data_IF_585601642556
#
_entry.id   IF_585601642556
#
_cell.length_a   1.000
_cell.length_b   1.000
_cell.length_c   1.000
_cell.angle_alpha   90.00
_cell.angle_beta   90.00
_cell.angle_gamma   90.00
#
_symmetry.space_group_name_H-M   'P 1'
#
loop_
_entity.id
_entity.type
_entity.pdbx_description
1 polymer ?
#
# COMPACT_ATOMS: atom_id res chain seq x y z
N UNK A 1 -4.40 -20.49 42.05
CA UNK A 1 -3.50 -19.85 41.29
C UNK A 1 -4.29 -18.71 40.73
N UNK A 2 -3.28 -17.51 41.11
CA UNK A 2 -3.99 -16.31 39.89
C UNK A 2 -3.06 -16.56 39.00
N UNK A 3 -3.91 -16.93 38.01
CA UNK A 3 -3.43 -16.86 36.59
C UNK A 3 -3.16 -15.26 36.07
N UNK A 4 -2.34 -14.68 35.25
CA UNK A 4 -1.88 -13.01 34.78
C UNK A 4 -3.20 -13.16 33.90
N UNK A 5 -3.44 -11.67 33.63
CA UNK A 5 -4.03 -11.45 32.44
C UNK A 5 -2.89 -11.73 30.86
N UNK A 6 -2.05 -11.54 31.05
CA UNK A 6 -1.00 -12.04 30.05
C UNK A 6 -1.15 -13.35 29.54
N UNK A 7 -1.05 -14.31 30.14
CA UNK A 7 -1.06 -15.80 29.92
C UNK A 7 -2.32 -16.06 28.49
N UNK A 8 -3.33 -15.10 28.38
CA UNK A 8 -4.05 -14.92 27.51
C UNK A 8 -3.67 -13.96 26.08
N UNK A 9 -2.81 -13.24 25.98
CA UNK A 9 -2.44 -12.44 24.85
C UNK A 9 -2.13 -12.77 23.44
N UNK A 10 -0.89 -14.34 23.97
CA UNK A 10 -0.77 -15.30 22.71
C UNK A 10 -2.18 -15.69 21.91
N UNK A 11 -2.87 -15.82 22.95
CA UNK A 11 -4.20 -16.97 22.23
C UNK A 11 -4.94 -16.00 21.66
N UNK A 12 -5.16 -14.40 22.21
CA UNK A 12 -6.38 -13.34 21.37
C UNK A 12 -5.42 -12.53 20.41
N UNK A 13 -4.11 -12.90 19.98
CA UNK A 13 -2.94 -12.50 19.08
C UNK A 13 -3.45 -13.45 18.37
N UNK A 14 -3.14 -14.77 18.33
CA UNK A 14 -3.44 -16.09 17.42
C UNK A 14 -4.80 -15.43 16.63
N UNK A 15 -5.57 -15.19 17.80
CA UNK A 15 -7.16 -15.37 17.06
C UNK A 15 -7.79 -13.92 16.23
N UNK A 16 -6.81 -12.95 16.42
CA UNK A 16 -6.70 -11.54 15.92
C UNK A 16 -6.50 -12.08 14.10
N UNK A 17 -5.24 -12.55 13.96
CA UNK A 17 -4.54 -13.46 12.73
C UNK A 17 -5.65 -14.18 12.04
N UNK A 18 -6.32 -15.03 12.81
CA UNK A 18 -7.57 -15.88 11.93
C UNK A 18 -8.39 -15.75 12.20
N UNK A 19 -9.06 -14.83 12.88
CA UNK A 19 -10.40 -14.34 12.49
C UNK A 19 -10.82 -13.11 12.24
N UNK A 20 -9.89 -12.32 12.36
CA UNK A 20 -9.41 -10.62 11.98
C UNK A 20 -8.94 -10.71 10.91
N UNK A 21 -7.82 -11.26 10.79
CA UNK A 21 -6.86 -11.17 9.07
C UNK A 21 -5.69 -10.39 9.51
N UNK A 22 -5.60 -10.06 10.35
CA UNK A 22 -4.24 -9.10 10.78
C UNK A 22 -3.23 -10.52 10.34
N UNK A 23 -1.91 -9.59 9.50
CA UNK A 23 -1.10 -10.47 8.76
C UNK A 23 0.23 -10.47 9.46
N UNK A 24 0.41 -11.90 9.76
CA UNK A 24 1.45 -12.62 10.24
C UNK A 24 2.32 -13.19 9.02
N UNK A 25 3.54 -12.13 8.46
CA UNK A 25 4.40 -12.13 7.15
C UNK A 25 5.80 -11.74 7.51
N UNK A 26 6.62 -11.78 5.81
CA UNK A 26 7.61 -11.35 6.30
C UNK A 26 8.16 -9.97 6.58
N UNK A 27 6.78 -9.06 6.72
CA UNK A 27 7.19 -7.50 6.88
C UNK A 27 6.20 -7.16 8.39
N UNK A 28 5.26 -8.18 8.90
CA UNK A 28 4.58 -7.65 9.52
C UNK A 28 4.88 -9.41 10.92
N UNK A 29 4.41 -9.35 12.29
CA UNK A 29 4.29 -10.66 13.70
C UNK A 29 2.61 -10.12 13.67
N UNK A 30 1.94 -9.58 12.73
CA UNK A 30 0.68 -10.07 13.01
C UNK A 30 -0.39 -9.16 14.46
N UNK A 31 0.82 -9.46 15.39
CA UNK A 31 0.47 -8.45 16.89
C UNK A 31 1.29 -8.19 17.34
N UNK A 32 1.39 -7.43 18.48
CA UNK A 32 1.93 -7.36 19.89
C UNK A 32 1.08 -6.78 20.88
N UNK A 33 1.84 -7.57 21.92
CA UNK A 33 1.35 -7.18 23.23
C UNK A 33 2.04 -5.72 24.02
N UNK A 34 1.12 -5.19 25.11
CA UNK A 34 1.49 -4.50 26.00
C UNK A 34 1.83 -3.34 25.34
N UNK A 35 0.75 -2.51 24.14
CA UNK A 35 1.74 -1.59 22.87
C UNK A 35 0.39 -0.23 23.52
N UNK A 36 1.67 0.79 23.42
CA UNK A 36 1.40 2.10 23.53
C UNK A 36 -0.20 2.96 22.17
N UNK A 37 -0.74 2.88 22.67
CA UNK A 37 -1.05 3.60 21.85
C UNK A 37 -1.23 5.34 21.31
N UNK A 38 -0.96 6.02 22.53
CA UNK A 38 0.02 6.93 22.61
C UNK A 38 0.46 7.15 24.37
N UNK A 39 1.29 8.68 24.76
CA UNK A 39 2.20 8.88 25.47
C UNK A 39 1.32 8.37 27.17
N UNK A 40 0.49 7.96 26.83
CA UNK A 40 -0.35 7.53 28.65
C UNK A 40 -1.13 6.43 27.87
N UNK A 41 -1.45 5.64 27.30
CA UNK A 41 -2.43 4.68 26.51
C UNK A 41 -1.93 3.64 26.28
N UNK A 42 -1.91 2.17 27.02
CA UNK A 42 -1.43 0.92 26.83
C UNK A 42 -2.62 0.19 26.32
N UNK A 43 -2.33 -0.95 25.19
CA UNK A 43 -3.72 -1.56 25.54
C UNK A 43 -2.93 -3.18 25.51
N UNK A 44 -3.39 -3.96 25.89
CA UNK A 44 -2.84 -5.09 26.36
C UNK A 44 -2.56 -6.32 25.35
N UNK A 45 -3.19 -6.33 24.06
CA UNK A 45 -2.98 -6.82 22.68
C UNK A 45 -3.19 -5.82 21.66
N UNK A 46 -2.26 -5.57 21.06
CA UNK A 46 -2.56 -4.88 19.26
C UNK A 46 -2.17 -5.87 18.10
N UNK A 47 -2.95 -6.50 17.45
CA UNK A 47 -3.31 -6.96 15.91
C UNK A 47 -3.16 -5.93 14.97
N UNK A 48 -2.73 -5.73 13.99
CA UNK A 48 -2.59 -4.79 12.67
C UNK A 48 -3.01 -5.64 11.30
N UNK A 49 -3.87 -5.13 10.58
CA UNK A 49 -4.51 -5.36 9.60
C UNK A 49 -4.13 -4.55 8.57
N UNK A 50 -3.39 -4.95 7.63
CA UNK A 50 -3.38 -4.33 6.43
C UNK A 50 -3.97 -4.59 5.00
N UNK A 51 -4.67 -3.33 4.39
CA UNK A 51 -5.59 -3.65 3.16
C UNK A 51 -5.11 -3.09 2.07
N UNK A 52 -4.15 -3.73 0.84
CA UNK A 52 -3.65 -3.04 -0.42
C UNK A 52 -4.94 -2.68 -1.38
N UNK A 53 -5.50 -1.25 -1.94
CA UNK A 53 -5.94 -1.16 -2.29
C UNK A 53 -5.79 -0.76 -3.89
N UNK A 54 -6.20 -1.49 -4.88
CA UNK A 54 -5.40 -1.64 -6.72
C UNK A 54 -6.84 -1.13 -7.32
N UNK A 55 -7.95 -1.20 -6.61
CA UNK A 55 -9.30 -1.05 -7.35
C UNK A 55 -9.26 0.22 -8.24
N UNK A 56 -8.30 1.03 -8.08
CA UNK A 56 -8.27 2.20 -8.87
C UNK A 56 -6.80 2.75 -9.25
N UNK A 57 -6.57 2.76 -10.72
CA UNK A 57 -4.79 3.25 -10.99
C UNK A 57 -4.42 4.73 -9.87
N UNK A 58 -5.75 5.27 -9.33
CA UNK A 58 -5.71 6.89 -8.64
C UNK A 58 -5.20 6.68 -7.04
N UNK A 59 -5.86 5.57 -7.00
CA UNK A 59 -5.91 5.29 -5.49
C UNK A 59 -4.84 4.20 -4.74
N UNK A 60 -3.92 3.78 -5.70
CA UNK A 60 -3.32 2.68 -5.11
C UNK A 60 -2.59 3.06 -3.42
N UNK A 61 -3.01 2.72 -2.58
CA UNK A 61 -2.88 2.80 -1.72
C UNK A 61 -3.07 1.93 -0.24
N UNK A 62 -1.85 1.86 0.87
CA UNK A 62 -2.25 0.60 1.92
C UNK A 62 -3.18 1.43 3.06
N UNK A 63 -4.21 0.18 3.52
CA UNK A 63 -5.31 1.27 4.74
C UNK A 63 -4.54 0.11 5.32
N UNK A 64 -4.38 0.67 7.09
CA UNK A 64 -4.00 -0.04 7.91
C UNK A 64 -4.82 0.01 9.01
N UNK A 65 -5.65 -0.98 9.65
CA UNK A 65 -6.77 -1.33 10.39
C UNK A 65 -6.49 -2.10 11.66
N UNK A 66 -6.31 -1.04 12.95
CA UNK A 66 -5.92 -1.74 14.12
C UNK A 66 -7.30 -2.62 15.30
N UNK A 67 -6.54 -3.65 15.87
CA UNK A 67 -7.60 -4.15 16.51
C UNK A 67 -7.26 -4.33 17.76
N UNK A 68 -7.92 -3.13 19.03
CA UNK A 68 -6.97 -3.53 20.04
C UNK A 68 -7.95 -3.76 21.07
N UNK A 69 -6.96 -4.76 21.99
CA UNK A 69 -7.61 -5.71 23.06
C UNK A 69 -7.58 -5.02 24.46
N UNK A 70 -8.40 -4.86 25.67
CA UNK A 70 -7.88 -4.63 27.05
C UNK A 70 -8.06 -5.97 27.54
N UNK A 71 -7.65 -6.99 28.20
CA UNK A 71 -7.64 -8.47 28.66
C UNK A 71 -7.95 -8.59 30.39
N UNK A 72 -9.14 -8.79 30.64
CA UNK A 72 -9.56 -8.61 32.15
C UNK A 72 -9.80 -10.12 32.79
N UNK A 73 -9.62 -10.77 34.28
CA UNK A 73 -10.09 -11.52 34.88
C UNK A 73 -11.18 -11.73 34.36
N UNK A 74 -12.34 -10.13 35.22
CA UNK A 74 -13.68 -10.68 35.52
C UNK A 74 -14.60 -9.69 34.42
N UNK A 75 -16.22 -9.65 33.95
CA UNK A 75 -16.20 -8.92 33.46
C UNK A 75 -16.66 -7.34 34.27
N UNK A 76 -16.60 -7.41 35.59
CA UNK A 76 -16.82 -6.48 36.25
C UNK A 76 -15.43 -5.17 35.87
N UNK A 77 -14.35 -6.29 35.78
CA UNK A 77 -12.93 -5.26 35.73
C UNK A 77 -13.55 -4.81 34.09
N UNK A 78 -13.17 -5.60 33.26
CA UNK A 78 -14.11 -5.13 32.06
C UNK A 78 -14.52 -4.08 31.91
N UNK A 79 -16.08 -3.56 32.23
CA UNK A 79 -16.40 -2.45 32.39
C UNK A 79 -15.91 -1.47 32.72
N UNK A 80 -14.72 -1.06 33.43
CA UNK A 80 -14.06 -0.06 34.26
C UNK A 80 -12.82 0.34 32.92
N UNK A 81 -13.16 -0.55 31.73
CA UNK A 81 -11.73 -0.13 30.62
C UNK A 81 -12.57 0.61 29.66
N UNK A 82 -14.21 0.17 29.05
CA UNK A 82 -14.83 0.77 28.73
C UNK A 82 -15.24 2.30 28.58
N UNK A 83 -15.13 3.47 29.71
CA UNK A 83 -14.94 4.15 30.08
C UNK A 83 -13.30 4.86 29.33
N UNK A 84 -12.71 4.32 29.49
CA UNK A 84 -10.93 4.51 29.15
C UNK A 84 -10.98 4.62 27.97
N UNK A 85 -11.25 3.70 27.54
CA UNK A 85 -11.26 3.30 25.92
C UNK A 85 -12.20 4.66 24.81
N UNK A 86 -13.39 4.81 25.22
CA UNK A 86 -14.03 6.25 24.74
C UNK A 86 -13.73 7.42 25.33
N UNK A 87 -13.24 7.81 26.20
CA UNK A 87 -13.46 9.25 27.24
C UNK A 87 -11.78 9.37 26.88
N UNK A 88 -10.73 8.37 26.83
CA UNK A 88 -9.33 8.66 26.79
C UNK A 88 -8.61 8.03 25.69
N UNK A 89 -9.04 6.83 25.27
CA UNK A 89 -7.90 6.59 23.97
C UNK A 89 -8.15 6.84 23.01
N UNK A 90 -9.88 6.35 22.33
CA UNK A 90 -10.20 7.04 20.99
C UNK A 90 -9.55 8.27 20.97
N UNK A 91 -9.99 9.66 21.72
CA UNK A 91 -9.87 10.79 21.51
C UNK A 91 -8.32 11.47 21.17
N UNK A 92 -7.83 10.38 22.25
CA UNK A 92 -6.36 10.71 22.17
C UNK A 92 -5.62 10.36 20.60
N UNK A 93 -6.28 9.15 20.05
CA UNK A 93 -5.60 8.70 18.51
C UNK A 93 -6.23 9.60 17.62
N UNK A 94 -7.36 10.23 18.03
CA UNK A 94 -8.29 11.20 17.08
C UNK A 94 -7.41 12.26 17.00
N UNK A 95 -6.71 13.04 17.72
CA UNK A 95 -6.15 14.29 17.82
C UNK A 95 -5.06 14.41 17.01
N UNK A 96 -5.05 15.22 16.36
CA UNK A 96 -3.78 15.53 15.56
C UNK A 96 -2.82 16.29 16.20
N UNK A 97 -1.64 16.11 16.60
CA UNK A 97 -0.50 16.72 17.42
C UNK A 97 0.66 17.41 16.07
N UNK A 98 1.70 18.20 16.25
CA UNK A 98 2.36 18.96 15.95
C UNK A 98 3.71 17.99 15.59
N UNK A 99 3.56 16.75 16.35
CA UNK A 99 4.73 15.93 15.98
C UNK A 99 4.10 14.73 15.56
N UNK A 100 2.86 14.63 15.40
CA UNK A 100 2.23 13.17 14.41
C UNK A 100 1.20 13.91 13.90
N UNK A 101 1.82 14.51 13.03
CA UNK A 101 0.81 15.30 11.71
C UNK A 101 -0.25 14.26 10.88
N UNK A 102 0.45 13.08 10.70
CA UNK A 102 0.17 12.08 9.67
C UNK A 102 0.22 10.63 10.75
N UNK A 103 -1.03 9.94 11.06
CA UNK A 103 -1.17 8.59 11.29
C UNK A 103 -0.85 7.72 10.39
N UNK A 104 -0.47 6.68 10.52
CA UNK A 104 -0.30 5.19 10.01
C UNK A 104 -1.68 4.72 9.67
N UNK A 105 -2.32 4.75 10.72
CA UNK A 105 -3.42 3.88 11.40
C UNK A 105 -4.61 4.70 10.40
N UNK A 106 -5.46 3.73 9.64
CA UNK A 106 -6.63 4.59 9.25
C UNK A 106 -7.75 3.82 10.12
N UNK A 107 -8.01 2.88 10.29
CA UNK A 107 -9.24 2.76 11.45
C UNK A 107 -8.88 1.87 12.47
N UNK A 108 -9.50 1.92 14.14
CA UNK A 108 -9.47 1.39 14.99
C UNK A 108 -10.45 0.21 15.83
N UNK A 109 -10.58 -1.22 16.00
CA UNK A 109 -11.79 -1.27 16.93
C UNK A 109 -10.97 -1.83 18.01
N UNK A 110 -12.03 -1.83 18.98
CA UNK A 110 -11.52 -1.76 20.53
C UNK A 110 -12.30 -2.80 21.18
N UNK A 111 -12.08 -3.68 21.32
CA UNK A 111 -12.49 -5.51 22.60
C UNK A 111 -11.99 -5.09 23.89
N UNK A 112 -13.51 -5.30 24.58
CA UNK A 112 -12.68 -6.02 25.97
C UNK A 112 -12.64 -7.33 25.69
N UNK A 113 -12.10 -8.18 26.56
CA UNK A 113 -11.50 -9.92 26.73
C UNK A 113 -12.20 -10.23 28.18
N UNK A 114 -12.44 -11.22 28.91
CA UNK A 114 -12.27 -11.68 29.65
C UNK A 114 -12.91 -13.20 29.74
N UNK A 115 -12.36 -13.53 31.54
CA UNK A 115 -12.58 -15.02 31.39
C UNK A 115 -14.09 -15.15 32.03
N UNK A 116 -14.97 -16.39 31.36
CA UNK A 116 -16.31 -16.45 32.15
C UNK A 116 -17.06 -17.23 31.39
N UNK A 117 -18.21 -17.92 31.82
CA UNK A 117 -19.28 -18.80 30.89
C UNK A 117 -20.23 -17.75 30.34
N UNK A 118 -20.46 -16.53 30.78
CA UNK A 118 -21.57 -15.33 30.06
C UNK A 118 -20.72 -13.86 30.19
N UNK A 119 -21.21 -13.30 29.56
CA UNK A 119 -21.41 -11.75 29.86
C UNK A 119 -22.63 -11.46 30.48
N UNK A 120 -22.70 -10.16 31.15
CA UNK A 120 -23.42 -9.68 31.88
C UNK A 120 -24.48 -8.53 31.10
N UNK A 121 -25.81 -9.04 31.17
CA UNK A 121 -26.66 -8.31 29.84
C UNK A 121 -25.66 -6.63 30.16
N UNK A 122 -25.94 -6.04 31.25
CA UNK A 122 -25.63 -4.64 31.25
C UNK A 122 -24.19 -4.02 30.97
N UNK A 123 -23.45 -5.03 31.05
CA UNK A 123 -21.95 -5.30 30.43
C UNK A 123 -21.86 -5.22 28.77
N UNK A 124 -22.97 -6.27 27.98
CA UNK A 124 -23.09 -6.30 27.21
C UNK A 124 -24.22 -4.54 26.33
N UNK A 125 -24.83 -4.25 27.05
CA UNK A 125 -25.75 -3.18 26.71
C UNK A 125 -24.79 -2.37 26.97
N UNK A 126 -23.88 -1.78 27.52
CA UNK A 126 -22.85 -1.08 27.35
C UNK A 126 -21.72 -1.14 26.66
N UNK A 127 -21.20 -2.03 25.94
CA UNK A 127 -20.22 -2.21 24.93
C UNK A 127 -21.06 -1.93 23.61
N UNK A 128 -22.28 -2.15 23.59
CA UNK A 128 -23.11 -2.53 22.13
C UNK A 128 -23.45 -0.57 22.08
N UNK A 129 -24.07 0.12 23.02
CA UNK A 129 -24.11 1.48 22.84
C UNK A 129 -22.63 2.52 22.74
N UNK A 130 -21.44 2.35 22.67
CA UNK A 130 -20.59 2.68 22.63
C UNK A 130 -19.74 2.04 21.64
N UNK A 131 -19.82 0.99 20.68
CA UNK A 131 -19.16 0.23 19.57
C UNK A 131 -17.92 -0.52 20.50
N UNK A 132 -17.93 -1.40 21.32
CA UNK A 132 -16.73 -1.98 21.84
C UNK A 132 -17.13 -3.39 21.67
N UNK A 133 -16.33 -4.32 21.07
CA UNK A 133 -16.25 -5.19 20.90
C UNK A 133 -16.70 -6.32 22.30
N UNK A 134 -16.77 -7.59 22.21
CA UNK A 134 -16.31 -8.57 23.46
C UNK A 134 -16.19 -10.01 22.93
N UNK A 135 -14.37 -10.29 23.48
CA UNK A 135 -14.28 -11.56 23.78
C UNK A 135 -14.35 -12.51 25.00
N UNK A 136 -14.86 -13.41 24.59
CA UNK A 136 -15.02 -14.07 26.01
C UNK A 136 -14.48 -15.13 25.88
N UNK A 137 -13.28 -15.39 27.05
CA UNK A 137 -12.40 -16.50 27.27
C UNK A 137 -13.01 -18.03 27.71
N UNK A 138 -13.19 -18.57 27.16
CA UNK A 138 -14.46 -19.89 27.31
C UNK A 138 -12.79 -21.23 27.86
N UNK A 139 -12.83 -21.80 29.51
CA UNK A 139 -12.17 -22.91 29.62
C UNK A 139 -12.84 -23.87 28.75
N UNK A 140 -12.33 -24.48 28.05
CA UNK A 140 -12.89 -26.15 27.45
C UNK A 140 -12.36 -27.09 27.84
N UNK A 141 -13.46 -28.37 27.57
CA UNK A 141 -12.78 -29.51 28.86
C UNK A 141 -11.19 -30.15 28.35
N UNK A 142 -10.97 -29.33 27.45
CA UNK A 142 -9.54 -29.85 27.39
C UNK A 142 -8.08 -28.88 27.79
N UNK A 143 -8.85 -28.36 28.70
CA UNK A 143 -7.92 -27.13 29.23
C UNK A 143 -7.39 -26.14 28.06
N UNK A 144 -8.09 -26.20 27.24
CA UNK A 144 -7.73 -25.14 26.15
C UNK A 144 -8.34 -23.65 26.34
N UNK A 145 -7.90 -22.46 26.01
CA UNK A 145 -8.77 -21.54 25.86
C UNK A 145 -9.46 -21.29 24.76
N UNK A 146 -11.05 -21.42 24.74
CA UNK A 146 -11.34 -20.63 23.57
C UNK A 146 -11.94 -19.63 23.09
N UNK A 147 -11.96 -18.71 22.32
CA UNK A 147 -12.48 -17.37 22.25
C UNK A 147 -13.99 -16.99 21.84
N UNK A 148 -14.96 -16.55 22.00
CA UNK A 148 -16.28 -16.45 21.58
C UNK A 148 -15.95 -15.25 21.31
N UNK A 149 -16.38 -14.52 20.41
CA UNK A 149 -16.60 -13.55 20.07
C UNK A 149 -18.37 -13.03 19.78
N UNK A 150 -18.84 -12.55 21.33
CA UNK A 150 -20.51 -12.25 21.75
C UNK A 150 -20.53 -10.78 21.22
N UNK A 151 -19.97 -10.06 21.03
CA UNK A 151 -20.21 -8.69 19.92
C UNK A 151 -18.66 -8.14 19.53
N UNK A 152 -19.40 -7.91 17.87
CA UNK A 152 -18.41 -7.23 17.21
C UNK A 152 -17.81 -5.70 17.24
N UNK A 153 -17.15 -5.03 17.29
CA UNK A 153 -16.55 -3.76 17.20
C UNK A 153 -17.59 -3.02 16.40
N UNK A 154 -17.47 -1.50 16.49
CA UNK A 154 -17.81 -0.61 16.00
C UNK A 154 -16.17 -0.04 15.27
N UNK A 155 -16.04 0.00 14.22
CA UNK A 155 -14.66 0.79 13.60
C UNK A 155 -14.69 2.30 13.86
N UNK A 156 -13.84 2.55 13.96
CA UNK A 156 -13.57 3.87 14.39
C UNK A 156 -12.15 4.35 13.15
N UNK A 157 -12.50 5.41 12.55
CA UNK A 157 -11.58 5.92 11.04
C UNK A 157 -10.98 6.91 12.47
N UNK A 158 -9.71 7.53 11.77
CA UNK A 158 -8.48 8.00 12.38
C UNK A 158 -7.71 8.77 11.27
N UNK A 159 -7.06 9.76 11.57
CA UNK A 159 -6.74 10.56 10.01
C UNK A 159 -5.23 10.23 9.95
N UNK A 160 -5.57 9.14 8.91
CA UNK A 160 -4.54 8.16 8.45
C UNK A 160 -2.96 9.14 7.17
N UNK A 161 -2.63 8.17 7.13
CA UNK A 161 -1.63 8.62 5.58
C UNK A 161 -2.20 8.62 4.41
N UNK A 162 -2.25 10.16 4.11
CA UNK A 162 -2.98 10.46 2.55
C UNK A 162 -2.05 9.43 1.20
N UNK A 163 -3.37 9.33 0.45
CA UNK A 163 -2.27 8.28 -1.00
C UNK A 163 -1.42 9.02 -1.53
N UNK A 164 -1.58 10.39 -1.57
CA UNK A 164 -0.67 11.37 -2.08
C UNK A 164 0.98 11.11 -0.95
N UNK A 165 1.00 10.84 -0.01
CA UNK A 165 2.12 10.84 1.19
C UNK A 165 2.18 9.44 0.68
N UNK A 166 1.53 8.38 0.88
CA UNK A 166 2.11 6.96 0.68
C UNK A 166 2.77 6.98 -0.74
N UNK A 167 2.69 7.73 -1.49
CA UNK A 167 3.95 7.46 -2.54
C UNK A 167 4.86 7.70 -2.92
N UNK A 168 5.29 8.68 -1.33
CA UNK A 168 6.67 9.11 -1.26
C UNK A 168 7.37 7.81 0.07
N UNK A 169 8.33 7.25 -0.24
CA UNK A 169 8.82 6.44 0.47
C UNK A 169 9.33 6.68 2.22
N UNK A 170 9.76 8.16 1.91
CA UNK A 170 10.43 8.25 3.34
C UNK A 170 9.20 8.69 3.92
N UNK A 171 7.95 9.25 3.27
CA UNK A 171 6.93 9.22 4.65
C UNK A 171 5.92 8.45 4.65
N UNK A 172 5.67 7.56 4.07
CA UNK A 172 5.27 6.37 4.07
C UNK A 172 6.31 5.43 5.34
N UNK A 173 7.53 5.34 5.34
CA UNK A 173 8.23 4.52 6.43
C UNK A 173 8.53 5.49 7.69
N UNK A 174 8.43 6.68 7.34
CA UNK A 174 8.41 7.42 8.52
C UNK A 174 6.96 7.92 9.52
N UNK A 175 6.01 7.60 8.72
CA UNK A 175 4.40 7.62 9.29
C UNK A 175 4.05 6.22 9.96
N UNK A 176 5.06 5.42 9.28
CA UNK A 176 4.88 3.75 9.86
C UNK A 176 5.53 3.89 11.45
N UNK A 177 6.85 4.30 11.19
CA UNK A 177 7.58 4.28 12.27
C UNK A 177 7.54 5.10 13.12
N UNK A 178 6.77 6.15 13.32
CA UNK A 178 6.32 7.41 14.39
C UNK A 178 4.95 6.61 14.94
N UNK A 179 4.12 5.88 14.32
CA UNK A 179 2.99 5.37 14.84
C UNK A 179 3.41 4.00 15.94
N UNK A 180 3.64 4.35 17.10
CA UNK A 180 4.21 3.35 18.09
C UNK A 180 3.10 2.20 17.48
N UNK A 181 2.15 2.02 17.68
CA UNK A 181 1.63 0.49 17.74
C UNK A 181 1.64 -0.06 16.33
N UNK A 182 1.70 1.06 15.47
CA UNK A 182 2.25 -0.16 14.09
C UNK A 182 3.95 -0.21 14.07
N UNK A 183 4.28 0.49 14.37
CA UNK A 183 5.66 0.06 14.43
C UNK A 183 6.07 -1.40 15.39
N UNK A 184 4.94 -1.36 16.40
CA UNK A 184 5.29 -2.87 17.42
C UNK A 184 5.08 -3.64 16.39
N UNK A 185 4.11 -3.73 15.32
CA UNK A 185 4.19 -5.05 14.65
C UNK A 185 4.35 -4.82 13.22
N UNK A 186 4.87 -3.84 12.30
CA UNK A 186 5.13 -3.40 10.79
C UNK A 186 7.17 -3.61 11.70
N UNK A 187 7.57 -4.71 10.89
CA UNK A 187 9.43 -4.98 11.40
C UNK A 187 10.14 -4.32 10.04
N UNK A 188 9.44 -4.29 9.20
CA UNK A 188 10.24 -3.58 7.62
C UNK A 188 9.49 -2.91 7.02
N UNK A 189 9.21 -1.15 7.21
CA UNK A 189 8.51 -0.55 6.44
C UNK A 189 8.80 -0.17 5.42
N UNK A 190 10.25 0.08 4.77
CA UNK A 190 10.95 0.33 3.68
C UNK A 190 10.56 -1.51 2.64
N UNK A 191 10.69 -2.06 2.93
CA UNK A 191 10.78 -3.70 2.29
C UNK A 191 9.16 -3.54 1.68
N UNK A 192 8.01 -3.49 3.06
CA UNK A 192 6.89 -3.43 2.68
C UNK A 192 6.55 -2.48 1.03
N UNK A 193 7.23 -1.12 1.38
CA UNK A 193 6.43 -0.05 0.39
C UNK A 193 7.60 -0.58 -0.60
N UNK A 194 8.69 -1.60 -0.77
CA UNK A 194 9.27 -1.36 -2.42
C UNK A 194 9.34 -2.78 -3.11
N UNK A 195 8.25 -3.83 -2.10
CA UNK A 195 8.11 -5.11 -2.58
C UNK A 195 6.77 -5.20 -2.69
N UNK A 196 5.79 -4.02 -1.98
CA UNK A 196 4.33 -4.54 -2.30
C UNK A 196 3.73 -2.74 -3.00
N UNK A 197 3.91 -1.70 -2.65
CA UNK A 197 3.31 -0.44 -3.05
C UNK A 197 4.22 -0.01 -4.22
N UNK A 198 5.32 -0.06 -4.49
CA UNK A 198 6.08 0.48 -5.09
C UNK A 198 5.91 -0.30 -6.61
N UNK A 199 5.84 -1.13 -6.71
CA UNK A 199 5.76 -1.60 -8.20
C UNK A 199 4.15 -1.50 -8.51
N UNK A 200 3.15 -1.25 -7.99
CA UNK A 200 1.95 -0.77 -8.24
C UNK A 200 2.08 0.23 -8.87
N UNK A 201 2.86 1.39 -8.00
CA UNK A 201 2.96 2.77 -8.29
C UNK A 201 3.70 2.89 -9.90
N UNK A 202 4.46 2.10 -9.44
CA UNK A 202 4.93 2.50 -11.18
C UNK A 202 4.35 1.36 -12.77
N UNK A 203 3.41 0.63 -11.71
CA UNK A 203 2.37 -0.17 -13.13
C UNK A 203 1.70 1.26 -13.45
N UNK A 204 0.83 1.68 -12.58
CA UNK A 204 -0.22 3.26 -12.84
C UNK A 204 0.48 4.34 -13.32
N UNK A 205 1.82 4.56 -13.05
CA UNK A 205 2.46 5.54 -13.95
C UNK A 205 3.13 5.23 -15.23
N UNK A 206 2.80 3.38 -15.67
CA UNK A 206 3.26 3.75 -17.59
C UNK A 206 2.07 3.56 -17.46
N UNK A 207 0.81 2.81 -16.90
CA UNK A 207 -0.37 3.06 -17.96
C UNK A 207 -0.46 4.73 -18.42
N UNK A 208 -0.76 5.40 -17.25
CA UNK A 208 -1.01 7.03 -17.40
C UNK A 208 0.02 7.15 -18.51
N UNK A 209 1.08 6.89 -18.87
CA UNK A 209 1.82 7.72 -19.74
C UNK A 209 1.66 7.14 -21.32
N UNK A 210 0.81 5.70 -21.58
CA UNK A 210 0.19 5.39 -22.35
C UNK A 210 -0.71 5.90 -22.67
N UNK A 211 -1.51 5.89 -21.71
CA UNK A 211 -2.92 6.85 -21.84
C UNK A 211 -2.72 8.30 -22.83
N UNK A 212 -1.69 8.88 -21.81
CA UNK A 212 -1.77 10.18 -21.99
C UNK A 212 -0.57 10.42 -23.50
N UNK A 213 -0.27 9.50 -23.94
CA UNK A 213 -0.10 9.23 -25.47
C UNK A 213 -0.59 8.85 -27.05
N UNK A 214 -1.58 7.90 -26.34
CA UNK A 214 -2.93 8.30 -26.96
C UNK A 214 -3.81 9.35 -27.53
N UNK A 215 -3.32 9.77 -26.48
CA UNK A 215 -4.09 11.28 -27.09
C UNK A 215 -3.83 12.19 -27.74
N UNK A 216 -2.42 11.87 -28.28
CA UNK A 216 -1.38 12.38 -29.39
C UNK A 216 -1.66 11.46 -30.60
N UNK A 217 -1.38 10.17 -30.49
CA UNK A 217 -1.50 9.30 -31.41
C UNK A 217 -2.91 8.87 -31.60
N UNK A 218 -3.50 9.16 -32.43
CA UNK A 218 -5.06 8.68 -33.04
C UNK A 218 -5.15 7.22 -33.86
N UNK A 219 -3.58 6.89 -35.03
CA UNK A 219 -4.08 6.31 -36.20
C UNK A 219 -3.98 4.68 -35.35
N UNK A 220 -4.91 3.75 -35.96
CA UNK A 220 -4.98 2.54 -35.33
C UNK A 220 -3.75 1.75 -35.18
N UNK A 221 -2.91 1.68 -36.03
CA UNK A 221 -1.52 1.68 -36.52
C UNK A 221 -0.61 1.78 -36.30
N UNK A 222 -0.85 3.17 -35.58
CA UNK A 222 0.68 3.83 -34.75
C UNK A 222 0.00 3.77 -33.54
N UNK A 223 -1.25 3.64 -32.79
CA UNK A 223 -1.86 2.96 -30.85
C UNK A 223 -0.97 1.64 -30.88
N UNK A 224 -1.06 0.71 -32.26
CA UNK A 224 -1.11 -0.71 -31.62
C UNK A 224 0.59 -1.15 -31.92
N UNK A 225 1.59 -0.17 -32.49
CA UNK A 225 2.66 -0.11 -32.45
C UNK A 225 3.15 0.43 -31.46
N UNK A 226 2.56 1.38 -30.65
CA UNK A 226 2.91 2.59 -29.40
C UNK A 226 2.94 1.39 -28.18
N UNK A 227 1.65 0.81 -28.11
CA UNK A 227 1.03 -0.64 -27.37
C UNK A 227 2.15 -0.97 -26.84
N UNK A 228 2.41 -1.79 -28.32
CA UNK A 228 3.83 -3.20 -28.39
C UNK A 228 5.06 -2.21 -27.90
N UNK A 229 5.02 -1.49 -27.88
CA UNK A 229 6.55 -0.76 -27.50
C UNK A 229 6.86 -0.56 -25.82
N UNK A 230 5.18 0.39 -25.53
CA UNK A 230 5.22 0.24 -23.99
C UNK A 230 5.22 -1.28 -23.87
N UNK A 231 4.57 -2.38 -23.97
CA UNK A 231 4.34 -3.58 -23.29
C UNK A 231 5.76 -4.27 -23.39
N UNK A 232 6.54 -3.98 -24.56
CA UNK A 232 7.90 -4.73 -24.27
C UNK A 232 9.14 -4.39 -23.89
N UNK A 233 9.00 -3.05 -24.10
CA UNK A 233 10.23 -1.70 -23.50
C UNK A 233 9.91 -1.10 -21.88
N UNK A 234 8.75 -1.12 -21.63
CA UNK A 234 8.48 -0.29 -20.27
C UNK A 234 7.89 -1.22 -19.22
N UNK A 235 6.45 -2.43 -19.88
CA UNK A 235 6.04 -2.67 -18.81
C UNK A 235 6.66 -3.53 -18.26
N UNK A 236 7.46 -4.62 -19.38
CA UNK A 236 8.43 -5.97 -19.37
C UNK A 236 10.07 -5.36 -18.46
N UNK A 237 10.14 -4.44 -18.31
CA UNK A 237 11.73 -3.84 -17.67
C UNK A 237 11.36 -2.77 -16.48
N UNK A 238 11.25 -3.96 -14.87
CA UNK A 238 10.94 -3.08 -13.80
C UNK A 238 11.99 -1.80 -13.99
N UNK A 239 13.19 -2.08 -14.38
CA UNK A 239 14.09 -0.98 -13.98
C UNK A 239 13.98 0.35 -15.07
N UNK A 240 12.88 0.66 -15.70
CA UNK A 240 12.50 1.76 -16.44
C UNK A 240 11.36 2.23 -15.86
N UNK A 241 11.24 3.85 -16.20
CA UNK A 241 9.98 4.27 -15.60
C UNK A 241 10.20 5.22 -17.07
N UNK A 242 8.70 5.51 -17.10
CA UNK A 242 7.91 6.41 -18.51
C UNK A 242 7.17 7.89 -17.44
N UNK A 243 7.61 8.75 -17.94
CA UNK A 243 7.37 9.97 -17.91
C UNK A 243 6.58 10.55 -18.97
N UNK A 244 5.18 11.15 -18.92
CA UNK A 244 4.60 12.21 -19.55
C UNK A 244 3.98 13.33 -19.52
N UNK A 245 4.99 13.91 -18.38
CA UNK A 245 4.60 15.23 -18.01
C UNK A 245 5.63 16.45 -18.52
N UNK A 246 5.99 16.43 -19.88
CA UNK A 246 6.76 17.44 -20.19
C UNK A 246 6.13 18.82 -19.55
N UNK A 247 6.83 19.65 -19.50
CA UNK A 247 6.53 21.47 -19.10
C UNK A 247 5.09 21.94 -20.27
N UNK A 248 4.54 22.70 -20.23
CA UNK A 248 3.50 23.28 -21.74
C UNK A 248 3.17 23.21 -22.58
N UNK A 249 5.24 23.07 -23.10
CA UNK A 249 5.15 23.35 -24.50
C UNK A 249 6.13 21.54 -25.16
N UNK A 250 5.17 20.38 -24.58
CA UNK A 250 6.08 19.70 -24.76
C UNK A 250 5.33 18.41 -23.96
N UNK A 251 3.97 18.81 -24.21
CA UNK A 251 2.98 17.62 -23.75
C UNK A 251 2.93 16.50 -24.74
N UNK A 252 3.08 16.43 -26.34
CA UNK A 252 3.59 15.61 -27.22
C UNK A 252 4.33 14.27 -26.84
N UNK A 253 5.56 14.41 -25.87
CA UNK A 253 6.57 13.69 -25.12
C UNK A 253 6.19 13.03 -24.00
N UNK A 254 7.08 11.67 -24.41
CA UNK A 254 7.21 10.73 -23.22
C UNK A 254 8.82 10.52 -22.86
N UNK A 255 8.99 10.69 -22.05
CA UNK A 255 10.85 10.12 -21.63
C UNK A 255 11.08 8.86 -20.75
N UNK A 256 11.70 8.05 -21.01
CA UNK A 256 11.82 6.68 -20.75
C UNK A 256 13.02 6.92 -19.22
N UNK A 257 13.06 6.87 -18.18
CA UNK A 257 14.70 6.88 -17.41
C UNK A 257 14.78 5.56 -17.33
N UNK A 258 15.83 5.55 -17.09
CA UNK A 258 16.84 4.64 -16.36
C UNK A 258 16.58 4.78 -14.74
N UNK A 259 16.11 3.82 -13.99
CA UNK A 259 15.82 4.24 -12.05
C UNK A 259 17.06 4.02 -11.50
N UNK A 260 18.00 2.74 -12.47
CA UNK A 260 19.40 2.77 -11.60
C UNK A 260 20.69 3.88 -11.41
N UNK A 261 20.35 4.96 -12.27
CA UNK A 261 21.48 6.14 -12.52
C UNK A 261 20.87 7.44 -12.82
N UNK A 262 18.80 7.41 -13.20
CA UNK A 262 18.41 8.64 -13.51
C UNK A 262 18.19 8.86 -15.21
N UNK A 263 19.38 8.49 -15.76
CA UNK A 263 19.48 8.32 -17.40
C UNK A 263 18.29 8.34 -17.78
N UNK A 264 18.48 9.30 -18.94
CA UNK A 264 17.49 9.07 -19.84
C UNK A 264 17.80 8.46 -20.99
N UNK A 265 17.30 6.73 -21.21
CA UNK A 265 17.13 5.90 -22.28
C UNK A 265 16.79 6.35 -23.53
N UNK A 266 15.25 6.51 -23.51
CA UNK A 266 15.33 6.86 -25.03
C UNK A 266 13.70 7.69 -24.67
N UNK A 267 14.17 8.46 -25.77
CA UNK A 267 12.64 9.92 -26.24
C UNK A 267 11.23 9.35 -26.94
N UNK A 268 10.27 9.73 -26.64
CA UNK A 268 9.42 9.50 -27.77
C UNK A 268 8.60 10.68 -28.27
N UNK A 269 8.15 11.37 -29.45
CA UNK A 269 7.67 12.60 -29.66
C UNK A 269 6.00 11.85 -30.27
N UNK A 270 5.37 12.24 -30.20
CA UNK A 270 4.00 11.86 -30.34
C UNK A 270 3.68 12.52 -31.91
N UNK A 271 3.06 11.93 -32.93
CA UNK A 271 2.30 12.78 -34.33
C UNK A 271 1.15 11.74 -34.15
N UNK A 272 -0.18 12.41 -35.02
CA UNK A 272 -1.45 12.18 -35.17
C UNK A 272 -1.54 10.79 -35.68
N UNK A 273 -0.77 10.23 -36.59
CA UNK A 273 -0.49 9.22 -37.47
C UNK A 273 0.76 8.27 -37.21
N UNK A 274 1.97 9.28 -36.30
CA UNK A 274 2.62 7.79 -36.06
C UNK A 274 3.63 8.75 -34.65
N UNK A 275 4.98 8.09 -34.50
CA UNK A 275 5.70 8.72 -33.46
C UNK A 275 7.14 8.66 -33.34
N UNK A 276 7.89 9.64 -33.11
CA UNK A 276 9.01 9.26 -33.06
C UNK A 276 9.90 8.44 -32.42
N UNK A 277 10.87 7.64 -31.66
CA UNK A 277 11.60 7.56 -31.09
C UNK A 277 12.89 7.80 -31.00
N UNK A 278 13.84 8.55 -30.46
CA UNK A 278 15.05 8.93 -30.25
C UNK A 278 15.99 8.26 -29.24
N UNK A 279 16.86 7.84 -29.78
CA UNK A 279 18.17 7.17 -28.71
C UNK A 279 19.27 8.49 -28.51
N UNK A 280 19.48 8.11 -27.32
CA UNK A 280 20.57 9.23 -26.71
C UNK A 280 21.84 9.65 -27.23
N UNK A 281 21.84 8.71 -28.28
CA UNK A 281 23.15 8.17 -29.09
C UNK A 281 22.93 8.91 -30.48
N UNK A 282 21.51 9.78 -30.90
CA UNK A 282 21.77 10.74 -31.61
C UNK A 282 20.66 9.79 -33.16
N UNK A 283 20.56 8.75 -32.63
CA UNK A 283 19.42 8.17 -34.16
C UNK A 283 17.92 8.60 -33.81
N UNK A 284 16.87 8.56 -34.57
CA UNK A 284 15.68 9.11 -34.68
C UNK A 284 14.89 8.00 -35.65
N UNK A 285 14.02 7.43 -35.28
CA UNK A 285 13.38 6.38 -36.29
C UNK A 285 11.99 6.96 -36.14
N UNK A 286 11.03 7.05 -37.09
CA UNK A 286 9.92 6.92 -37.42
C UNK A 286 9.18 5.83 -36.84
N UNK A 287 7.45 5.43 -36.11
CA UNK A 287 7.14 4.63 -36.18
C UNK A 287 6.00 4.52 -36.98
N UNK A 288 5.37 4.01 -37.78
CA UNK A 288 4.16 4.39 -38.84
C UNK A 288 3.21 3.38 -38.00
N UNK A 289 4.30 2.26 -37.75
CA UNK A 289 3.15 0.83 -37.69
C UNK A 289 4.07 -0.29 -37.00
N UNK A 290 4.01 -1.30 -36.76
CA UNK A 290 4.91 -2.37 -35.82
C UNK A 290 5.61 -3.01 -36.92
N UNK A 291 5.07 -2.97 -38.42
CA UNK A 291 5.97 -3.41 -39.39
C UNK A 291 6.55 -2.08 -40.44
N UNK A 292 6.38 -0.77 -40.01
CA UNK A 292 7.08 0.07 -40.60
C UNK A 292 7.38 0.90 -39.76
N UNK A 293 8.98 0.69 -39.82
CA UNK A 293 10.21 1.98 -38.80
C UNK A 293 11.01 2.71 -40.04
N UNK A 294 10.69 3.92 -39.53
CA UNK A 294 11.99 4.55 -40.88
C UNK A 294 13.04 5.27 -39.98
N UNK A 295 14.22 4.64 -40.57
CA UNK A 295 15.51 5.09 -39.67
C UNK A 295 16.02 6.08 -40.30
N UNK A 296 16.72 7.56 -39.26
CA UNK A 296 17.21 8.21 -40.05
C UNK A 296 18.31 8.43 -39.66
N UNK A 297 19.31 8.01 -40.52
CA UNK A 297 21.04 8.13 -40.42
C UNK A 297 21.48 9.66 -40.83
N UNK A 298 22.64 10.16 -39.39
CA UNK A 298 22.53 11.43 -39.64
C UNK A 298 23.82 12.02 -40.56
N UNK A 299 24.24 10.74 -41.79
CA UNK A 299 25.33 11.51 -42.74
C UNK A 299 25.00 11.27 -44.48
N UNK A 300 23.53 11.38 -44.64
CA UNK A 300 23.13 11.12 -45.57
C UNK A 300 21.65 11.16 -46.22
N UNK A 301 20.69 10.97 -45.05
CA UNK A 301 19.03 10.75 -45.08
C UNK A 301 18.92 9.55 -45.49
N UNK A 302 19.46 8.45 -45.61
CA UNK A 302 19.39 7.37 -45.97
C UNK A 302 17.94 6.91 -45.41
N UNK A 303 16.91 6.53 -45.62
CA UNK A 303 16.28 5.98 -44.90
C UNK A 303 16.24 4.85 -45.47
N UNK A 304 15.63 3.60 -44.94
CA UNK A 304 15.17 2.35 -44.32
C UNK A 304 14.23 1.55 -43.82
N UNK A 305 13.48 0.76 -44.12
CA UNK A 305 12.25 0.21 -43.25
C UNK A 305 12.74 -0.97 -42.49
N UNK A 306 12.27 -0.76 -41.26
CA UNK A 306 12.72 -2.17 -40.93
C UNK A 306 11.25 -2.21 -39.61
N UNK A 307 11.32 -3.86 -39.16
CA UNK A 307 10.00 -3.58 -38.18
C UNK A 307 10.36 -3.45 -36.52
N UNK A 308 8.77 -2.75 -35.85
CA UNK A 308 9.63 -2.75 -34.33
C UNK A 308 9.82 -3.49 -33.79
N UNK A 309 10.05 -5.04 -33.83
CA UNK A 309 9.99 -5.71 -33.16
C UNK A 309 12.08 -6.21 -32.94
N UNK A 310 12.11 -5.96 -34.27
CA UNK A 310 14.16 -5.48 -34.98
C UNK A 310 13.98 -4.46 -34.18
N UNK A 311 13.90 -3.21 -34.27
CA UNK A 311 14.36 -2.50 -33.42
C UNK A 311 14.44 -2.06 -32.14
N UNK A 312 13.43 -3.00 -31.34
CA UNK A 312 13.63 -3.45 -30.24
C UNK A 312 14.33 -4.13 -29.61
N UNK A 313 14.91 -4.96 -30.46
CA UNK A 313 16.04 -5.90 -29.72
C UNK A 313 17.08 -5.76 -30.55
N UNK A 314 17.08 -4.62 -31.72
CA UNK A 314 18.58 -4.56 -31.44
C UNK A 314 19.51 -3.01 -30.85
N UNK A 315 18.35 -2.21 -31.10
CA UNK A 315 18.39 -0.91 -30.47
C UNK A 315 17.78 0.01 -29.29
N UNK A 316 16.91 -0.77 -28.87
CA UNK A 316 16.09 -0.46 -27.38
C UNK A 316 16.88 -1.04 -26.49
N UNK A 317 16.43 -2.19 -26.37
CA UNK A 317 16.91 -3.95 -25.66
C UNK A 317 18.53 -3.58 -24.85
N UNK A 318 19.28 -3.56 -25.77
CA UNK A 318 20.74 -3.54 -25.31
C UNK A 318 20.85 -2.12 -24.31
N UNK A 319 20.50 -1.03 -24.60
CA UNK A 319 20.70 0.19 -23.95
C UNK A 319 19.66 0.33 -22.47
N UNK A 320 18.64 -0.78 -22.28
CA UNK A 320 17.82 -0.84 -21.17
C UNK A 320 18.49 -1.86 -19.94
N UNK A 321 19.89 -2.68 -20.74
CA UNK A 321 20.44 -3.95 -19.36
C UNK A 321 22.07 -3.21 -19.30
N UNK A 322 22.01 -1.79 -19.76
CA UNK A 322 23.45 -1.17 -19.83
C UNK A 322 23.53 -0.23 -18.55
#
# INVERSE_FOLDING_TARGET
MATHESEYYDIIGGWLIQRKGCQKNKYSRGYAKEVGLSERSRVDVFGLKYTFYDGNSSYNSFKFHGYAVEVKHTPSDAASDIDKIIHIYLPKMRRATSKRMISGLHTINYYVAFNGDSTPQDLLAQCRNVGVGILRLHKNDEYQIDIIEELAPEEHSLPAISNRDQQSPGIFEQALSETTCINRVIENPGKLFEECLRPKLIEVARQRALEHAFGYCSAKAGREALDYLFTQVIMNNPEVIAEGRGKRDREDMITIISRNNGEQVLQMEMKLNYFYIDTMDGKRYRVVSKNEVLVFSGESGVSYTIDLPQLIETEIEPRLKA
#
